data_IF_924109899878
#
_entry.id   IF_924109899878
#
_cell.length_a   1.000
_cell.length_b   1.000
_cell.length_c   1.000
_cell.angle_alpha   90.00
_cell.angle_beta   90.00
_cell.angle_gamma   90.00
#
_symmetry.space_group_name_H-M   'P 1'
#
loop_
_entity.id
_entity.type
_entity.pdbx_description
1 polymer ?
#
# COMPACT_ATOMS: atom_id res chain seq x y z
N UNK A 1 48.36 16.77 -38.49
CA UNK A 1 48.02 16.20 -37.50
C UNK A 1 46.46 16.15 -37.67
N UNK A 2 46.21 14.84 -37.94
CA UNK A 2 44.78 14.62 -39.23
C UNK A 2 43.48 14.92 -38.32
N UNK A 3 42.78 16.29 -38.37
CA UNK A 3 41.22 16.21 -38.01
C UNK A 3 40.50 14.92 -36.74
N UNK A 4 40.82 15.05 -35.58
CA UNK A 4 39.50 14.18 -34.53
C UNK A 4 38.74 14.13 -35.20
N UNK A 5 37.72 13.21 -35.91
CA UNK A 5 36.07 13.45 -36.04
C UNK A 5 36.18 12.43 -35.26
N UNK A 6 34.94 12.25 -34.67
CA UNK A 6 33.95 11.30 -33.65
C UNK A 6 34.80 9.90 -34.18
N UNK A 7 34.58 8.65 -33.45
CA UNK A 7 35.02 7.46 -33.58
C UNK A 7 33.53 6.89 -34.10
N UNK A 8 33.74 5.69 -34.96
CA UNK A 8 32.63 5.29 -35.62
C UNK A 8 31.67 5.00 -34.54
N UNK A 9 32.01 4.21 -33.48
CA UNK A 9 31.44 3.58 -32.51
C UNK A 9 30.58 5.43 -32.19
N UNK A 10 31.31 6.10 -31.65
CA UNK A 10 30.43 7.14 -31.21
C UNK A 10 29.51 7.71 -31.82
N UNK A 11 29.45 7.64 -33.18
CA UNK A 11 28.87 7.97 -34.41
C UNK A 11 27.36 6.95 -34.18
N UNK A 12 27.21 5.76 -34.39
CA UNK A 12 26.29 4.75 -33.68
C UNK A 12 25.67 5.10 -32.40
N UNK A 13 26.40 5.36 -31.36
CA UNK A 13 26.00 5.45 -30.32
C UNK A 13 25.05 6.86 -30.10
N UNK A 14 25.35 8.13 -31.02
CA UNK A 14 24.80 9.30 -31.40
C UNK A 14 23.98 9.04 -32.02
N UNK A 15 23.45 8.26 -32.66
CA UNK A 15 22.35 8.23 -33.72
C UNK A 15 21.43 7.43 -33.08
N UNK A 16 21.67 6.49 -31.90
CA UNK A 16 20.70 5.64 -30.65
C UNK A 16 20.09 6.88 -30.11
N UNK A 17 21.16 7.48 -29.44
CA UNK A 17 21.01 8.50 -28.83
C UNK A 17 22.15 9.33 -27.98
N UNK A 18 21.56 11.07 -28.55
CA UNK A 18 22.96 12.06 -27.84
C UNK A 18 23.24 11.50 -26.33
N UNK A 19 22.38 11.59 -25.63
CA UNK A 19 22.69 11.07 -24.28
C UNK A 19 24.04 10.21 -23.66
N UNK A 20 23.81 9.09 -24.41
CA UNK A 20 25.09 8.26 -24.31
C UNK A 20 26.86 8.39 -24.27
N UNK A 21 26.82 9.81 -24.87
CA UNK A 21 27.79 10.05 -25.25
C UNK A 21 28.07 11.40 -24.35
N UNK A 22 29.27 11.25 -23.84
CA UNK A 22 30.28 12.37 -23.27
C UNK A 22 30.05 13.85 -23.96
N UNK A 23 30.30 14.91 -22.84
CA UNK A 23 29.64 16.14 -23.21
C UNK A 23 30.23 16.91 -24.26
N UNK A 24 31.92 16.48 -24.20
CA UNK A 24 32.82 17.03 -25.06
C UNK A 24 32.65 16.26 -26.32
N UNK A 25 32.36 15.22 -26.92
CA UNK A 25 31.73 14.44 -27.76
C UNK A 25 30.72 15.01 -28.37
N UNK A 26 29.78 15.77 -27.73
CA UNK A 26 28.08 16.27 -27.99
C UNK A 26 28.67 17.30 -28.69
N UNK A 27 29.68 18.14 -27.70
CA UNK A 27 29.98 19.58 -28.48
C UNK A 27 30.58 19.64 -29.53
N UNK A 28 31.28 18.68 -29.80
CA UNK A 28 32.08 18.51 -31.43
C UNK A 28 31.30 17.85 -32.11
N UNK A 29 30.34 17.12 -31.97
CA UNK A 29 28.69 16.81 -32.99
C UNK A 29 27.90 17.84 -33.42
N UNK A 30 27.77 19.09 -32.37
CA UNK A 30 27.10 20.17 -32.44
C UNK A 30 28.24 20.75 -33.78
N UNK A 31 29.52 21.26 -33.62
CA UNK A 31 30.30 21.97 -34.61
C UNK A 31 31.06 20.94 -35.78
N UNK A 32 30.60 19.94 -35.75
CA UNK A 32 31.19 19.09 -37.04
C UNK A 32 30.06 18.61 -37.74
N UNK A 33 29.85 19.17 -39.23
CA UNK A 33 29.05 18.94 -39.95
C UNK A 33 29.25 17.88 -40.53
N UNK A 34 30.28 17.45 -40.37
CA UNK A 34 31.06 15.72 -41.08
C UNK A 34 30.61 14.39 -40.34
N UNK A 35 30.40 15.02 -38.77
CA UNK A 35 29.64 13.83 -38.10
C UNK A 35 28.28 13.88 -37.83
N UNK A 36 27.80 15.06 -37.77
CA UNK A 36 26.19 15.26 -37.97
C UNK A 36 25.68 14.58 -39.29
N UNK A 37 26.33 14.66 -40.70
CA UNK A 37 25.82 13.69 -41.88
C UNK A 37 25.87 12.42 -41.53
N UNK A 38 26.99 11.90 -40.89
CA UNK A 38 27.16 10.42 -40.87
C UNK A 38 26.33 9.77 -39.67
N UNK A 39 26.06 10.77 -38.99
CA UNK A 39 25.05 10.01 -37.42
C UNK A 39 23.45 9.97 -38.78
N UNK A 40 23.36 11.15 -39.35
CA UNK A 40 21.68 11.35 -39.77
C UNK A 40 21.92 9.93 -41.14
N UNK A 41 23.00 9.44 -41.42
CA UNK A 41 22.58 8.31 -42.23
C UNK A 41 22.43 7.34 -40.89
N UNK A 42 23.41 6.86 -39.98
CA UNK A 42 22.59 5.66 -38.91
C UNK A 42 21.23 6.08 -38.63
N UNK A 43 21.03 6.96 -38.62
CA UNK A 43 18.80 7.06 -37.89
C UNK A 43 18.57 6.68 -39.01
N UNK A 44 18.98 7.04 -40.41
CA UNK A 44 18.43 6.76 -41.69
C UNK A 44 18.10 5.38 -41.99
N UNK A 45 19.20 4.49 -41.47
CA UNK A 45 19.57 2.79 -41.68
C UNK A 45 18.92 2.21 -40.33
N UNK A 46 18.74 3.23 -38.84
CA UNK A 46 18.06 2.78 -37.55
C UNK A 46 16.67 2.85 -37.80
N UNK A 47 16.14 3.71 -38.65
CA UNK A 47 14.95 4.01 -39.05
C UNK A 47 14.10 2.83 -40.13
N UNK A 48 15.13 2.65 -41.46
CA UNK A 48 14.62 1.80 -42.20
C UNK A 48 14.62 -0.12 -41.69
N UNK A 49 15.45 0.25 -40.44
CA UNK A 49 15.78 -1.38 -39.60
C UNK A 49 14.09 -1.38 -38.93
N UNK A 50 13.37 -0.22 -37.82
CA UNK A 50 12.31 -0.10 -37.22
C UNK A 50 11.12 -0.53 -38.25
N UNK A 51 11.45 -0.16 -39.24
CA UNK A 51 10.17 -0.92 -40.40
C UNK A 51 9.83 -2.33 -40.88
N UNK A 52 11.17 -2.64 -40.39
CA UNK A 52 11.05 -4.33 -40.96
C UNK A 52 9.94 -5.17 -39.86
N UNK A 53 9.38 -6.28 -40.60
CA UNK A 53 8.85 -6.94 -39.31
C UNK A 53 9.00 -7.24 -38.86
N UNK A 54 8.22 -7.43 -37.46
CA UNK A 54 8.85 -7.79 -36.29
C UNK A 54 9.10 -9.28 -36.24
N UNK A 55 10.27 -10.08 -35.71
CA UNK A 55 10.20 -11.25 -35.93
C UNK A 55 9.36 -11.65 -35.43
N UNK A 56 8.18 -12.88 -35.78
CA UNK A 56 7.62 -13.76 -34.86
C UNK A 56 8.58 -15.07 -34.86
N UNK A 57 8.69 -15.28 -33.43
CA UNK A 57 9.85 -16.54 -33.34
C UNK A 57 8.72 -17.23 -33.30
N UNK A 58 9.32 -18.70 -33.50
CA UNK A 58 7.99 -20.50 -34.26
C UNK A 58 7.75 -20.31 -32.99
N UNK A 59 7.71 -20.25 -31.99
CA UNK A 59 8.17 -20.93 -30.14
C UNK A 59 8.10 -19.44 -29.49
N UNK A 60 7.30 -19.85 -28.18
CA UNK A 60 7.62 -19.11 -26.88
C UNK A 60 8.67 -18.68 -26.31
N UNK A 61 8.90 -17.21 -26.71
CA UNK A 61 10.13 -16.49 -26.42
C UNK A 61 10.22 -16.46 -25.11
N UNK A 62 8.86 -15.59 -24.64
CA UNK A 62 8.11 -15.20 -22.96
C UNK A 62 8.56 -16.41 -22.15
N UNK A 63 7.05 -17.71 -22.29
CA UNK A 63 8.04 -18.99 -21.57
C UNK A 63 9.00 -19.21 -21.05
N UNK A 64 10.02 -19.08 -22.17
CA UNK A 64 11.60 -19.77 -22.45
C UNK A 64 12.43 -18.39 -21.53
N UNK A 65 12.30 -17.19 -21.28
CA UNK A 65 12.77 -16.36 -20.51
C UNK A 65 12.63 -16.25 -18.94
N UNK A 66 10.73 -16.74 -19.24
CA UNK A 66 10.49 -16.58 -17.71
C UNK A 66 11.48 -18.17 -16.82
N UNK A 67 11.10 -19.33 -17.83
CA UNK A 67 11.49 -20.16 -16.83
C UNK A 67 13.08 -20.10 -16.74
N UNK A 68 14.08 -18.73 -17.12
CA UNK A 68 15.55 -18.47 -16.72
C UNK A 68 15.15 -17.76 -15.48
N UNK A 69 14.35 -16.62 -15.67
CA UNK A 69 14.38 -16.21 -14.28
C UNK A 69 14.62 -16.57 -13.03
N UNK A 70 15.57 -16.38 -11.77
CA UNK A 70 15.63 -16.54 -10.89
C UNK A 70 14.43 -16.33 -9.58
N UNK A 71 14.10 -17.52 -9.64
CA UNK A 71 12.62 -17.68 -8.60
C UNK A 71 12.91 -16.84 -7.63
N UNK A 72 12.13 -15.78 -6.79
CA UNK A 72 12.22 -15.07 -5.67
C UNK A 72 12.24 -16.40 -5.14
N UNK A 73 13.03 -16.00 -3.64
CA UNK A 73 13.43 -17.18 -2.92
C UNK A 73 12.78 -16.27 -1.49
N UNK A 74 11.35 -17.15 -1.20
CA UNK A 74 10.56 -16.42 -0.32
C UNK A 74 11.14 -16.59 1.19
N UNK A 75 11.52 -14.63 1.46
CA UNK A 75 11.79 -14.50 2.38
C UNK A 75 11.37 -15.29 3.58
N UNK A 76 11.72 -16.00 4.52
CA UNK A 76 10.76 -16.58 5.55
C UNK A 76 10.97 -14.99 6.71
N UNK A 77 9.58 -14.47 6.89
CA UNK A 77 10.12 -13.42 7.99
C UNK A 77 9.99 -13.30 9.25
N UNK A 78 11.26 -13.83 9.58
CA UNK A 78 11.70 -14.30 10.78
C UNK A 78 11.99 -13.02 11.24
N UNK A 79 11.86 -11.93 10.80
CA UNK A 79 11.63 -10.65 11.65
C UNK A 79 10.31 -10.11 12.24
N UNK A 80 9.07 -10.85 11.21
CA UNK A 80 8.07 -10.60 11.72
C UNK A 80 7.96 -12.14 12.99
N UNK A 81 8.03 -12.43 13.19
CA UNK A 81 7.62 -13.65 14.17
C UNK A 81 8.61 -13.44 15.29
N UNK A 82 9.89 -12.64 15.04
CA UNK A 82 10.41 -12.25 16.35
C UNK A 82 9.45 -11.32 17.18
N UNK A 83 9.05 -10.73 15.87
CA UNK A 83 8.29 -9.00 16.64
C UNK A 83 6.81 -9.34 17.10
N UNK A 84 6.25 -10.21 16.38
CA UNK A 84 4.66 -11.02 17.12
C UNK A 84 5.24 -11.90 18.76
N UNK A 85 6.63 -12.46 18.52
CA UNK A 85 6.85 -13.36 20.09
C UNK A 85 6.95 -11.97 20.94
N UNK A 86 7.66 -11.32 20.85
CA UNK A 86 7.58 -10.08 21.70
C UNK A 86 6.79 -9.28 22.46
N UNK A 87 5.76 -9.19 21.23
CA UNK A 87 4.52 -8.70 21.73
C UNK A 87 3.93 -9.36 22.51
N UNK A 88 3.57 -10.61 22.13
CA UNK A 88 3.08 -11.59 22.64
C UNK A 88 3.98 -11.97 24.29
N UNK A 89 4.87 -11.92 24.31
CA UNK A 89 5.40 -12.06 25.57
C UNK A 89 5.10 -10.88 26.51
N UNK A 90 5.07 -9.31 26.13
CA UNK A 90 4.92 -8.19 26.76
C UNK A 90 3.43 -8.36 27.11
N UNK A 91 2.14 -9.00 26.43
CA UNK A 91 0.89 -8.91 26.66
C UNK A 91 0.56 -9.85 27.72
N UNK A 92 1.42 -10.96 27.88
CA UNK A 92 1.72 -12.43 29.03
C UNK A 92 2.50 -11.45 30.64
N UNK A 93 3.45 -10.58 30.14
CA UNK A 93 3.97 -10.29 31.36
C UNK A 93 2.86 -9.33 31.99
N UNK A 94 2.59 -8.56 31.50
CA UNK A 94 1.27 -7.48 31.40
C UNK A 94 0.37 -8.40 32.34
N UNK A 95 -0.23 -9.06 31.87
CA UNK A 95 -1.30 -10.24 32.30
C UNK A 95 -1.43 -10.67 33.58
N UNK A 96 0.33 -11.33 33.88
CA UNK A 96 0.82 -12.38 34.79
C UNK A 96 1.44 -10.98 35.84
N UNK A 97 1.49 -10.27 35.99
CA UNK A 97 1.93 -8.81 36.79
C UNK A 97 0.76 -8.14 37.72
N UNK A 98 -0.31 -7.69 36.60
CA UNK A 98 -1.24 -6.88 36.87
C UNK A 98 -2.61 -7.49 36.59
N UNK A 99 -2.74 -8.72 36.35
CA UNK A 99 -3.95 -9.39 36.01
C UNK A 99 -4.52 -9.86 37.13
N UNK A 100 -4.26 -10.30 38.75
CA UNK A 100 -4.48 -10.00 39.92
C UNK A 100 -5.46 -8.85 40.32
N UNK A 101 -4.88 -7.68 39.81
CA UNK A 101 -5.42 -6.62 40.58
C UNK A 101 -6.49 -6.02 39.15
N UNK A 102 -6.45 -6.60 38.11
CA UNK A 102 -7.21 -6.43 36.92
C UNK A 102 -8.83 -6.81 36.98
N UNK A 103 -8.78 -8.34 37.30
CA UNK A 103 -9.69 -9.03 37.46
C UNK A 103 -10.77 -8.79 38.74
N UNK A 104 -10.67 -8.48 39.90
CA UNK A 104 -11.49 -7.40 40.54
C UNK A 104 -11.77 -5.98 40.14
N UNK A 105 -10.98 -5.39 40.25
CA UNK A 105 -11.32 -4.06 39.27
C UNK A 105 -12.02 -3.88 38.12
N UNK A 106 -12.37 -4.92 37.18
CA UNK A 106 -13.18 -4.87 36.08
C UNK A 106 -14.41 -5.37 36.54
N UNK A 107 -14.40 -6.33 37.74
CA UNK A 107 -15.87 -6.70 38.29
C UNK A 107 -16.35 -5.93 39.25
N UNK A 108 -15.31 -5.24 39.53
CA UNK A 108 -16.28 -4.08 40.51
C UNK A 108 -16.60 -2.83 39.51
N UNK A 109 -16.30 -2.60 38.49
CA UNK A 109 -16.69 -1.63 37.66
C UNK A 109 -18.24 -2.37 36.74
N UNK A 110 -18.23 -3.26 36.66
CA UNK A 110 -19.01 -4.40 36.14
C UNK A 110 -20.32 -4.48 36.45
N UNK A 111 -20.18 -4.86 38.02
CA UNK A 111 -20.82 -4.67 39.09
C UNK A 111 -21.76 -3.31 39.81
N UNK A 112 -20.95 -2.37 39.28
CA UNK A 112 -21.46 -0.87 39.41
C UNK A 112 -21.71 -0.41 38.52
N UNK A 113 -21.41 -0.29 37.04
CA UNK A 113 -22.08 0.00 35.80
C UNK A 113 -24.07 -1.03 35.69
N UNK A 114 -23.96 -2.50 36.02
CA UNK A 114 -24.84 -2.93 35.97
C UNK A 114 -26.07 -2.13 37.42
N UNK A 115 -25.81 -2.23 38.68
CA UNK A 115 -26.68 -1.72 39.53
C UNK A 115 -27.11 -0.17 38.99
N UNK A 116 -26.03 0.73 38.51
CA UNK A 116 -26.42 1.72 38.21
C UNK A 116 -27.63 1.67 36.88
N UNK A 117 -27.47 0.29 36.18
CA UNK A 117 -28.11 0.57 34.65
C UNK A 117 -29.42 -0.20 35.64
N UNK A 118 -29.40 -1.02 36.12
CA UNK A 118 -30.76 -1.69 37.34
C UNK A 118 -31.46 -0.70 37.50
N UNK A 119 -30.90 0.73 38.32
CA UNK A 119 -31.38 1.23 39.18
C UNK A 119 -32.15 2.29 38.01
N UNK A 120 -31.65 2.87 37.32
CA UNK A 120 -31.80 3.91 36.21
C UNK A 120 -33.12 2.86 35.39
N UNK A 121 -33.32 1.76 35.07
CA UNK A 121 -34.49 0.87 34.44
C UNK A 121 -35.57 0.78 35.34
N UNK A 122 -35.05 0.44 36.65
CA UNK A 122 -36.16 0.78 38.05
C UNK A 122 -36.79 1.48 37.93
N UNK A 123 -35.95 2.77 37.44
CA UNK A 123 -36.94 4.46 37.87
C UNK A 123 -37.65 4.66 36.59
N UNK A 124 -37.20 4.69 35.61
CA UNK A 124 -38.28 4.53 34.44
C UNK A 124 -39.28 3.49 34.18
N UNK A 125 -39.59 2.62 35.30
CA UNK A 125 -40.47 1.50 34.92
C UNK A 125 -41.51 2.30 36.30
N UNK A 126 -40.77 2.50 37.34
CA UNK A 126 -41.86 2.76 38.35
C UNK A 126 -42.47 4.77 38.10
N UNK A 127 -41.90 5.07 37.19
CA UNK A 127 -42.16 6.53 36.43
C UNK A 127 -43.42 5.82 35.76
N UNK A 128 -42.91 5.04 34.66
CA UNK A 128 -44.19 4.68 33.54
C UNK A 128 -45.44 3.69 34.15
N UNK A 129 -44.95 3.47 35.56
CA UNK A 129 -46.19 2.57 36.24
C UNK A 129 -47.09 3.57 37.13
N UNK A 130 -46.16 4.75 37.69
CA UNK A 130 -47.36 6.09 38.00
C UNK A 130 -48.08 6.96 37.24
N UNK A 131 -47.44 7.10 36.00
CA UNK A 131 -48.10 7.42 34.49
C UNK A 131 -49.09 6.57 34.33
N UNK A 132 -49.41 5.79 34.24
CA UNK A 132 -50.52 4.75 34.13
C UNK A 132 -51.05 4.76 34.83
N UNK A 133 -50.85 4.74 36.30
CA UNK A 133 -52.24 4.78 37.33
C UNK A 133 -52.70 6.18 37.13
N UNK A 134 -51.91 7.38 37.10
CA UNK A 134 -52.46 8.26 37.08
C UNK A 134 -53.40 9.05 35.52
N UNK A 135 -53.09 8.37 34.93
CA UNK A 135 -53.64 7.96 33.36
C UNK A 135 -55.31 7.33 33.96
N UNK A 136 -55.30 6.01 34.33
CA UNK A 136 -56.44 5.22 35.01
C UNK A 136 -57.22 6.23 35.78
N UNK A 137 -56.72 6.56 37.04
CA UNK A 137 -57.46 7.39 38.23
C UNK A 137 -58.40 8.63 37.22
N UNK A 138 -57.96 8.98 36.53
CA UNK A 138 -58.56 10.60 35.06
C UNK A 138 -59.35 9.94 34.90
N UNK A 139 -59.21 8.95 33.78
CA UNK A 139 -60.26 8.08 32.99
C UNK A 139 -61.72 8.03 33.89
N UNK A 140 -61.45 7.22 35.22
CA UNK A 140 -62.18 6.52 36.16
C UNK A 140 -63.07 7.28 36.83
N UNK A 141 -62.06 9.15 36.93
CA UNK A 141 -63.04 10.39 37.22
C UNK A 141 -64.32 10.68 36.24
N UNK A 142 -63.80 10.34 34.95
CA UNK A 142 -64.75 11.22 33.89
C UNK A 142 -65.55 10.21 33.55
N UNK A 143 -65.63 8.91 34.01
CA UNK A 143 -66.98 8.37 33.63
C UNK A 143 -67.76 8.27 34.95
N UNK A 144 -67.54 8.48 35.83
CA UNK A 144 -68.02 9.02 37.25
C UNK A 144 -69.19 10.17 37.31
N UNK A 145 -68.81 11.03 36.31
CA UNK A 145 -69.79 12.41 36.45
C UNK A 145 -70.21 12.09 34.80
N UNK A 146 -71.17 10.82 34.32
CA UNK A 146 -71.83 10.55 33.08
C UNK A 146 -72.82 9.92 34.00
#
# INVERSE_FOLDING_TARGET
MTSSHLSERALQEAAESASLLPATQVAHLRGCLLCQGRVATYQHLLTAVAHLPQPTFSFDLSASVLAQLPRPKPAFPWVLSGVAALVLGVVVAFLALFGGLLVPAFQSLATGLGAGLVTVAGLLVAGQCLELLARHRRQLRQLAFS
#
